data_IF_541347185047
#
_entry.id   IF_541347185047
#
_cell.length_a   1.000
_cell.length_b   1.000
_cell.length_c   1.000
_cell.angle_alpha   90.00
_cell.angle_beta   90.00
_cell.angle_gamma   90.00
#
_symmetry.space_group_name_H-M   'P 1'
#
loop_
_entity.id
_entity.type
_entity.pdbx_description
1 polymer ?
#
# COMPACT_ATOMS: atom_id res chain seq x y z
N UNK A 1 16.08 4.78 14.29
CA UNK A 1 15.30 5.15 13.07
C UNK A 1 13.84 4.68 12.62
N UNK A 2 12.68 4.57 12.54
CA UNK A 2 11.97 4.40 12.48
C UNK A 2 11.48 3.78 11.15
N UNK A 3 11.90 2.46 10.88
CA UNK A 3 11.97 2.02 9.51
C UNK A 3 10.56 2.08 8.61
N UNK A 4 10.30 1.88 7.49
CA UNK A 4 9.53 1.67 6.69
C UNK A 4 9.02 0.23 6.86
N UNK A 5 7.54 0.58 7.22
CA UNK A 5 6.35 -0.48 7.84
C UNK A 5 5.60 -0.55 6.57
N UNK A 6 5.43 -2.34 6.58
CA UNK A 6 4.86 -2.58 5.79
C UNK A 6 3.41 -3.54 5.92
N UNK A 7 1.93 -3.44 5.56
CA UNK A 7 1.18 -4.20 5.58
C UNK A 7 0.48 -4.66 4.22
N UNK A 8 -0.27 -5.89 4.26
CA UNK A 8 -0.90 -6.27 3.41
C UNK A 8 -2.66 -6.17 4.13
N UNK A 9 -3.46 -5.44 2.98
CA UNK A 9 -4.83 -5.29 3.25
C UNK A 9 -6.14 -6.78 3.26
N UNK A 10 -5.93 -7.51 4.25
CA UNK A 10 -6.64 -8.15 4.67
C UNK A 10 -8.18 -8.26 4.73
N UNK A 11 -8.66 -7.12 4.53
CA UNK A 11 -10.37 -7.19 4.94
C UNK A 11 -11.06 -6.81 6.19
N UNK A 12 -10.56 -7.50 6.77
CA UNK A 12 -10.83 -8.02 8.49
C UNK A 12 -9.52 -7.63 9.75
N UNK A 13 -8.15 -6.83 9.21
CA UNK A 13 -7.23 -6.09 9.96
C UNK A 13 -7.21 -4.89 10.03
N UNK A 14 -8.78 -4.45 10.01
CA UNK A 14 -9.14 -2.98 10.60
C UNK A 14 -8.16 -2.21 11.52
N UNK A 15 -7.67 -2.95 12.52
CA UNK A 15 -7.75 -2.24 13.77
C UNK A 15 -6.04 -2.51 13.85
N UNK A 16 -5.38 -3.08 12.89
CA UNK A 16 -3.70 -3.03 12.52
C UNK A 16 -3.51 -2.27 11.84
N UNK A 17 -4.33 -1.89 10.90
CA UNK A 17 -4.44 -0.75 9.95
C UNK A 17 -4.04 0.73 10.90
N UNK A 18 -5.04 0.85 11.95
CA UNK A 18 -5.18 1.94 12.91
C UNK A 18 -3.39 2.23 13.68
N UNK A 19 -3.71 0.85 14.09
CA UNK A 19 -2.04 0.98 14.63
C UNK A 19 -1.07 1.25 14.14
N UNK A 20 -0.71 0.77 12.86
CA UNK A 20 0.12 0.78 11.94
C UNK A 20 0.13 2.97 11.71
N UNK A 21 -1.29 3.31 11.40
CA UNK A 21 -1.41 4.66 10.85
C UNK A 21 -1.23 5.84 12.25
N UNK A 22 -0.53 6.43 11.95
CA UNK A 22 -0.65 8.00 13.18
C UNK A 22 -1.58 8.12 13.03
N UNK A 23 -2.64 8.86 12.78
CA UNK A 23 -3.80 10.01 12.22
C UNK A 23 -5.40 9.22 12.30
N UNK A 24 -5.00 7.65 12.09
CA UNK A 24 -6.27 6.56 12.01
C UNK A 24 -6.91 7.50 10.87
N UNK A 25 -6.86 8.30 10.16
CA UNK A 25 -7.65 8.53 8.76
C UNK A 25 -7.86 7.95 8.03
N UNK A 26 -8.52 6.84 8.00
CA UNK A 26 -8.86 5.49 6.78
C UNK A 26 -10.28 5.19 6.65
N UNK A 27 -10.75 4.69 6.07
CA UNK A 27 -12.19 3.80 6.06
C UNK A 27 -11.82 2.47 5.04
N UNK A 28 -12.89 1.61 5.55
CA UNK A 28 -12.48 0.82 4.24
C UNK A 28 -14.14 0.79 3.49
N UNK A 29 -14.32 0.27 2.55
CA UNK A 29 -15.52 0.18 1.36
C UNK A 29 -15.43 -0.34 -0.04
N UNK A 30 -16.69 -1.32 -0.30
CA UNK A 30 -16.04 -2.36 -1.12
C UNK A 30 -15.12 -2.74 -1.89
N UNK A 31 -14.81 -3.48 0.09
CA UNK A 31 -13.59 -4.07 0.23
C UNK A 31 -11.98 -3.41 0.32
N UNK A 32 -12.17 -2.55 -0.35
CA UNK A 32 -11.29 -1.62 -0.41
C UNK A 32 -10.64 -1.17 1.07
N UNK A 33 -9.54 -0.62 1.30
CA UNK A 33 -9.25 0.15 2.53
C UNK A 33 -9.10 1.38 1.37
N UNK A 34 -8.93 3.04 2.60
CA UNK A 34 -8.83 4.36 1.62
C UNK A 34 -8.20 4.83 3.02
N UNK A 35 -7.49 5.40 2.35
CA UNK A 35 -6.50 5.94 3.67
C UNK A 35 -6.14 7.21 3.07
N UNK A 36 -6.79 8.62 3.48
CA UNK A 36 -6.80 9.86 3.22
C UNK A 36 -5.58 10.74 4.12
N UNK A 37 -4.66 11.20 3.16
CA UNK A 37 -3.58 12.22 3.14
C UNK A 37 -3.80 13.81 2.68
N UNK A 38 -2.91 14.60 2.87
CA UNK A 38 -2.95 15.88 2.29
C UNK A 38 -2.78 15.59 1.16
N UNK A 39 -2.03 14.49 0.24
CA UNK A 39 -1.85 14.87 -0.84
C UNK A 39 -3.01 14.15 -1.92
N UNK A 40 -3.93 13.99 -1.68
CA UNK A 40 -5.07 12.63 -1.32
C UNK A 40 -5.27 11.64 -1.16
N UNK A 41 -6.43 11.12 -1.54
CA UNK A 41 -6.87 9.55 -1.28
C UNK A 41 -6.07 8.20 -2.20
N UNK A 42 -5.48 7.26 -0.96
CA UNK A 42 -4.95 5.98 -1.49
C UNK A 42 -5.98 5.27 -1.25
N UNK A 43 -6.35 4.12 -2.53
CA UNK A 43 -6.88 3.01 -2.71
C UNK A 43 -6.21 1.84 -2.42
N UNK A 44 -6.57 0.70 -1.58
CA UNK A 44 -5.53 -0.31 -1.92
C UNK A 44 -6.74 -1.67 -1.65
N UNK A 45 -6.91 -1.99 -2.69
CA UNK A 45 -7.88 -3.49 -2.36
C UNK A 45 -7.20 -4.59 -1.92
N UNK A 46 -8.68 -5.16 -1.61
CA UNK A 46 -8.12 -6.82 -0.89
C UNK A 46 -6.93 -7.04 -1.23
N UNK A 47 -6.46 -7.97 -0.20
CA UNK A 47 -5.01 -8.41 -1.06
C UNK A 47 -3.94 -7.32 -1.27
N UNK A 48 -3.86 -6.07 -1.22
CA UNK A 48 -3.16 -4.90 -2.11
C UNK A 48 -2.17 -4.68 -0.67
N UNK A 49 -1.06 -4.49 -0.42
CA UNK A 49 -0.02 -4.50 -0.37
C UNK A 49 0.63 -2.47 -0.36
N UNK A 50 0.53 -2.12 0.81
CA UNK A 50 0.73 -0.84 1.39
C UNK A 50 2.03 -0.95 2.55
N UNK A 51 2.46 0.51 2.72
CA UNK A 51 4.03 0.78 3.18
C UNK A 51 3.87 2.58 3.74
N UNK A 52 4.12 2.34 5.17
CA UNK A 52 4.04 3.49 5.84
C UNK A 52 5.52 4.19 6.12
N UNK A 53 6.04 5.62 5.34
CA UNK A 53 7.30 6.42 5.65
C UNK A 53 7.38 6.62 6.86
N UNK A 54 8.60 7.34 7.01
CA UNK A 54 8.90 7.78 8.33
C UNK A 54 8.01 8.97 9.15
N UNK A 55 7.64 9.83 8.36
CA UNK A 55 6.76 11.12 7.98
C UNK A 55 5.11 10.29 8.24
N UNK A 56 4.95 9.09 8.31
CA UNK A 56 3.54 8.49 8.37
C UNK A 56 2.78 8.38 6.82
N UNK A 57 3.27 8.64 5.93
CA UNK A 57 2.41 9.01 4.87
C UNK A 57 2.32 7.67 3.87
N UNK A 58 1.50 7.26 3.63
CA UNK A 58 1.24 5.86 2.98
C UNK A 58 1.60 5.66 1.74
N UNK A 59 1.79 4.40 1.22
CA UNK A 59 2.23 4.18 -0.41
C UNK A 59 1.81 3.20 -0.98
N UNK A 60 1.12 2.98 -1.98
CA UNK A 60 0.75 1.27 -2.39
C UNK A 60 2.27 1.13 -2.38
N UNK A 61 2.36 -0.46 -2.59
CA UNK A 61 3.28 -1.24 -2.72
C UNK A 61 3.05 -1.78 -4.25
N UNK A 62 3.43 -1.65 -5.15
CA UNK A 62 3.61 -1.72 -6.43
C UNK A 62 4.07 -3.35 -6.60
N UNK A 63 3.47 -4.07 -6.55
CA UNK A 63 3.76 -5.97 -6.63
C UNK A 63 4.42 -5.65 -7.79
N UNK A 64 5.94 -5.95 -7.22
CA UNK A 64 6.58 -6.50 -8.43
C UNK A 64 6.96 -8.11 -9.12
N UNK A 65 6.17 -8.86 -8.69
CA UNK A 65 5.20 -9.91 -9.25
C UNK A 65 4.98 -9.95 -11.03
N UNK A 66 5.92 -10.02 -12.03
CA UNK A 66 6.24 -9.94 -13.39
C UNK A 66 6.05 -8.66 -13.67
N UNK A 67 7.18 -7.98 -14.68
CA UNK A 67 7.43 -7.71 -16.16
C UNK A 67 8.22 -6.27 -16.03
N UNK A 68 9.36 -6.45 -15.32
CA UNK A 68 10.55 -5.21 -16.05
C UNK A 68 11.69 -5.99 -16.93
N UNK A 69 11.96 -7.05 -16.28
CA UNK A 69 12.95 -8.41 -16.96
C UNK A 69 12.43 -8.75 -18.67
N UNK A 70 11.14 -9.25 -18.79
CA UNK A 70 10.76 -9.65 -19.92
C UNK A 70 10.96 -8.92 -20.94
N UNK A 71 10.86 -7.32 -21.17
CA UNK A 71 10.93 -6.51 -22.19
C UNK A 71 12.58 -6.43 -22.91
N UNK A 72 13.93 -7.16 -21.80
CA UNK A 72 14.88 -6.64 -22.29
C UNK A 72 15.62 -7.41 -23.58
N UNK A 73 14.65 -8.53 -23.40
CA UNK A 73 15.53 -9.64 -24.19
C UNK A 73 14.49 -10.38 -25.74
N UNK A 74 13.53 -9.25 -26.06
CA UNK A 74 13.15 -9.30 -27.10
C UNK A 74 13.39 -8.15 -28.09
N UNK A 75 13.89 -7.45 -28.09
CA UNK A 75 15.01 -6.44 -28.70
C UNK A 75 16.15 -6.55 -29.33
N UNK A 76 16.83 -8.17 -29.19
CA UNK A 76 17.77 -8.81 -29.73
C UNK A 76 17.62 -9.96 -30.41
N UNK A 77 16.53 -10.12 -31.17
CA UNK A 77 16.25 -10.90 -32.88
C UNK A 77 16.13 -10.20 -33.67
#
# INVERSE_FOLDING_TARGET
>A
MEGIRRMQWQGDNAVDVADLLPDHNFHHKDGALIIHQHGGDIRIPHGGWFAIDAAGHAHRVADVSENKLAKRFKEKR
#
